data_IF_623977825886
#
_entry.id   IF_623977825886
#
_cell.length_a   1.000
_cell.length_b   1.000
_cell.length_c   1.000
_cell.angle_alpha   90.00
_cell.angle_beta   90.00
_cell.angle_gamma   90.00
#
_symmetry.space_group_name_H-M   'P 1'
#
loop_
_entity.id
_entity.type
_entity.pdbx_description
1 polymer ?
#
# COMPACT_ATOMS: atom_id res chain seq x y z
N UNK A 1 4.45 15.36 -19.68
CA UNK A 1 3.21 14.18 -18.93
C UNK A 1 4.47 12.71 -18.16
N UNK A 2 3.85 12.83 -16.99
CA UNK A 2 4.58 11.36 -15.79
C UNK A 2 3.37 10.64 -15.71
N UNK A 3 3.70 9.31 -15.63
CA UNK A 3 2.92 8.57 -14.95
C UNK A 3 3.08 8.07 -13.49
N UNK A 4 2.16 8.25 -12.74
CA UNK A 4 2.20 7.81 -11.08
C UNK A 4 1.87 6.32 -11.01
N UNK A 5 2.05 5.91 -10.37
CA UNK A 5 2.06 4.46 -9.84
C UNK A 5 1.89 4.35 -8.24
N UNK A 6 0.80 3.92 -7.42
CA UNK A 6 0.04 4.09 -6.26
C UNK A 6 0.48 2.63 -5.95
N UNK A 7 0.85 2.60 -5.00
CA UNK A 7 0.95 1.57 -3.83
C UNK A 7 0.04 2.36 -2.55
N UNK A 8 -1.42 1.55 -2.76
CA UNK A 8 -2.45 2.39 -1.84
C UNK A 8 -1.82 1.71 0.01
N UNK A 9 -2.69 2.50 0.77
CA UNK A 9 -2.76 2.22 1.99
C UNK A 9 -3.17 0.79 2.50
N UNK A 10 -3.17 0.67 4.02
CA UNK A 10 -4.00 -0.41 4.52
C UNK A 10 -5.50 -0.09 4.61
N UNK A 11 -5.90 -1.74 4.30
CA UNK A 11 -7.47 -1.77 3.81
C UNK A 11 -8.23 -0.52 3.21
N UNK A 12 -7.65 -0.50 2.44
CA UNK A 12 -8.18 0.28 0.79
C UNK A 12 -8.11 -0.43 -0.14
N UNK A 13 -8.35 0.47 -1.39
CA UNK A 13 -7.89 0.20 -2.55
C UNK A 13 -7.83 0.81 -3.43
N UNK A 14 -7.77 0.45 -4.84
CA UNK A 14 -7.49 1.73 -5.93
C UNK A 14 -8.62 2.60 -6.03
N UNK A 15 -9.98 2.36 -5.30
CA UNK A 15 -11.03 3.36 -5.03
C UNK A 15 -10.62 4.71 -4.33
N UNK A 16 -9.50 3.94 -3.26
CA UNK A 16 -9.43 5.73 -2.75
C UNK A 16 -8.69 6.99 -3.08
N UNK A 17 -8.13 6.35 -4.49
CA UNK A 17 -7.47 7.42 -5.40
C UNK A 17 -8.83 8.31 -6.45
N UNK A 18 -9.67 7.73 -6.11
CA UNK A 18 -10.51 8.26 -7.59
C UNK A 18 -10.78 9.76 -7.36
N UNK A 19 -10.60 10.12 -6.74
CA UNK A 19 -10.48 12.02 -6.86
C UNK A 19 -9.61 12.80 -7.34
N UNK A 20 -8.33 11.49 -7.10
CA UNK A 20 -7.20 12.12 -7.51
C UNK A 20 -6.77 12.09 -9.46
N UNK A 21 -7.12 10.79 -9.62
CA UNK A 21 -7.22 10.53 -10.78
C UNK A 21 -7.12 12.04 -11.86
N UNK A 22 -8.53 12.60 -11.91
CA UNK A 22 -9.26 13.76 -12.83
C UNK A 22 -7.85 14.82 -11.98
N UNK A 23 -7.41 15.33 -11.20
CA UNK A 23 -6.89 16.46 -10.80
C UNK A 23 -4.98 15.98 -11.65
N UNK A 24 -4.74 14.99 -11.21
CA UNK A 24 -3.43 14.30 -12.19
C UNK A 24 -3.72 14.33 -13.25
N UNK A 25 -4.48 14.17 -14.36
CA UNK A 25 -5.35 14.27 -15.72
C UNK A 25 -5.09 15.44 -15.94
N UNK A 26 -5.95 16.70 -15.25
CA UNK A 26 -6.23 17.91 -15.72
C UNK A 26 -4.45 18.73 -15.56
N UNK A 27 -3.91 17.91 -14.92
CA UNK A 27 -1.99 18.54 -15.07
C UNK A 27 -1.51 17.95 -16.59
N UNK A 28 -1.86 17.13 -16.89
CA UNK A 28 -1.02 16.55 -17.56
C UNK A 28 -0.29 15.16 -17.20
N UNK A 29 -0.34 14.75 -16.34
CA UNK A 29 -0.36 13.05 -15.51
C UNK A 29 -0.91 11.99 -15.61
N UNK A 30 -0.69 10.88 -15.76
CA UNK A 30 -1.74 9.55 -15.69
C UNK A 30 -1.32 9.12 -14.21
N UNK A 31 -2.40 8.66 -13.83
CA UNK A 31 -2.38 7.74 -12.15
C UNK A 31 -2.98 6.32 -12.62
N UNK A 32 -2.32 5.30 -11.84
CA UNK A 32 -2.17 4.07 -12.10
C UNK A 32 -2.79 3.48 -10.38
N UNK A 33 -3.48 3.29 -10.31
CA UNK A 33 -4.26 3.05 -9.15
C UNK A 33 -4.53 1.33 -8.94
N UNK A 34 -3.79 0.40 -9.10
CA UNK A 34 -4.43 -0.78 -8.88
C UNK A 34 -4.53 -1.54 -7.35
N UNK A 35 -5.63 -2.20 -7.27
CA UNK A 35 -5.66 -2.99 -5.92
C UNK A 35 -4.97 -4.25 -5.88
N UNK A 36 -4.44 -3.95 -4.51
CA UNK A 36 -3.82 -5.37 -4.54
C UNK A 36 -4.58 -7.09 -4.14
N UNK A 37 -4.28 -7.55 -4.68
CA UNK A 37 -5.03 -9.17 -3.87
C UNK A 37 -6.20 -9.32 -2.53
N UNK A 38 -6.96 -9.61 -2.60
CA UNK A 38 -7.70 -9.75 -1.11
C UNK A 38 -8.21 -8.42 -0.95
N UNK A 39 -8.30 -7.12 -1.35
CA UNK A 39 -8.62 -5.57 -1.21
C UNK A 39 -9.33 -5.64 -2.75
N UNK A 40 -10.46 -4.47 -2.01
CA UNK A 40 -11.02 -3.76 -3.18
C UNK A 40 -11.76 -4.70 -4.15
N UNK A 41 -12.04 -4.71 -5.54
CA UNK A 41 -12.36 -5.52 -6.64
C UNK A 41 -11.93 -6.95 -6.21
N UNK A 42 -10.87 -6.68 -5.80
CA UNK A 42 -10.03 -7.97 -5.49
C UNK A 42 -10.31 -9.07 -4.21
N UNK A 43 -11.07 -8.24 -3.07
CA UNK A 43 -11.80 -9.03 -1.93
C UNK A 43 -11.62 -10.44 -1.78
N UNK A 44 -12.36 -11.28 -2.51
CA UNK A 44 -12.92 -12.07 -3.15
C UNK A 44 -11.46 -13.24 -3.09
N UNK A 45 -10.21 -12.65 -3.27
CA UNK A 45 -8.90 -13.32 -3.48
C UNK A 45 -8.42 -13.15 -1.61
N UNK A 46 -9.28 -12.53 -0.96
CA UNK A 46 -8.90 -12.62 0.60
C UNK A 46 -8.31 -14.19 0.98
N UNK A 47 -7.57 -14.44 1.41
CA UNK A 47 -6.46 -15.72 1.94
C UNK A 47 -5.32 -15.61 3.13
N UNK A 48 -5.18 -16.33 4.23
CA UNK A 48 -4.44 -16.52 4.90
C UNK A 48 -2.78 -16.23 4.68
N UNK A 49 -2.87 -16.93 3.27
CA UNK A 49 -1.72 -16.92 2.53
C UNK A 49 -1.41 -15.90 1.49
N UNK A 50 -2.14 -14.66 1.31
CA UNK A 50 -1.97 -13.23 1.34
C UNK A 50 -1.15 -12.95 2.35
N UNK A 51 0.24 -12.18 1.62
CA UNK A 51 1.50 -11.85 2.53
C UNK A 51 1.91 -10.20 2.05
N UNK A 52 2.89 -10.19 2.08
CA UNK A 52 3.22 -8.46 1.85
C UNK A 52 4.05 -8.32 0.47
N UNK A 53 4.57 -10.21 0.33
CA UNK A 53 5.15 -10.05 -1.09
C UNK A 53 4.38 -10.25 -2.23
N UNK A 54 2.88 -10.72 -1.46
CA UNK A 54 1.71 -10.86 -2.80
C UNK A 54 1.49 -9.26 -3.48
N UNK A 55 1.83 -8.62 -2.13
CA UNK A 55 0.71 -7.40 -2.61
C UNK A 55 2.19 -6.21 -3.44
N UNK A 56 3.76 -6.73 -3.37
CA UNK A 56 4.79 -6.29 -4.49
C UNK A 56 4.20 -6.88 -5.86
N UNK A 57 4.55 -8.46 -5.62
CA UNK A 57 4.12 -9.28 -7.01
C UNK A 57 3.05 -8.56 -7.51
N UNK A 58 1.96 -7.81 -7.35
CA UNK A 58 0.83 -7.40 -7.82
C UNK A 58 1.37 -6.16 -8.33
N UNK A 59 2.17 -5.45 -7.98
CA UNK A 59 2.26 -4.06 -8.25
C UNK A 59 3.26 -4.11 -9.10
N UNK A 60 4.46 -5.44 -9.45
CA UNK A 60 5.46 -5.82 -10.17
C UNK A 60 4.77 -6.15 -11.56
N UNK A 61 3.85 -7.06 -10.86
CA UNK A 61 2.71 -7.01 -12.51
C UNK A 61 1.98 -5.70 -13.37
N UNK A 62 1.60 -5.06 -12.46
CA UNK A 62 1.30 -3.39 -13.25
C UNK A 62 2.42 -2.95 -14.25
N UNK A 63 3.25 -2.84 -13.39
CA UNK A 63 4.91 -1.84 -13.76
C UNK A 63 4.86 -3.24 -15.34
N UNK A 64 5.07 -4.42 -15.58
CA UNK A 64 4.82 -5.15 -16.64
C UNK A 64 4.40 -5.46 -17.66
N UNK A 65 2.98 -5.66 -17.37
CA UNK A 65 2.07 -5.59 -18.12
C UNK A 65 1.32 -4.21 -18.51
N UNK A 66 1.53 -3.16 -17.78
CA UNK A 66 0.59 -1.85 -17.86
C UNK A 66 1.90 -1.13 -19.09
N UNK A 67 3.67 -1.66 -18.82
CA UNK A 67 4.55 -1.06 -19.21
C UNK A 67 4.67 0.41 -19.12
N UNK A 68 4.73 1.63 -18.11
CA UNK A 68 4.79 2.38 -17.92
C UNK A 68 6.13 2.81 -18.42
N UNK A 69 5.90 4.06 -19.01
CA UNK A 69 7.92 4.54 -19.08
C UNK A 69 8.30 5.47 -17.81
N UNK A 70 9.07 4.31 -17.00
CA UNK A 70 9.70 4.94 -15.70
C UNK A 70 8.35 5.74 -15.00
N UNK A 71 7.69 4.99 -14.47
CA UNK A 71 6.44 5.78 -13.15
C UNK A 71 7.41 6.37 -12.51
N UNK A 72 6.71 7.27 -11.64
CA UNK A 72 6.98 7.75 -10.43
C UNK A 72 6.16 6.88 -9.10
N UNK A 73 6.63 6.00 -8.44
CA UNK A 73 6.02 5.26 -7.40
C UNK A 73 5.75 5.86 -6.20
N UNK A 74 4.47 5.80 -5.91
CA UNK A 74 3.99 6.41 -4.76
C UNK A 74 3.60 5.32 -3.45
N UNK A 75 4.21 5.52 -2.25
CA UNK A 75 4.04 4.40 -1.23
C UNK A 75 3.23 5.56 -0.43
N UNK A 76 1.87 5.13 -0.04
CA UNK A 76 0.93 5.99 0.80
C UNK A 76 0.81 4.73 2.21
N UNK A 77 1.26 4.99 3.18
CA UNK A 77 1.36 4.46 4.89
C UNK A 77 1.72 2.91 4.66
N UNK A 78 0.87 2.25 4.74
CA UNK A 78 0.94 0.77 4.68
C UNK A 78 1.84 0.47 3.18
N UNK A 79 1.47 0.83 2.09
CA UNK A 79 1.86 1.00 0.89
C UNK A 79 3.32 1.45 0.63
N UNK A 80 4.05 2.07 1.34
CA UNK A 80 5.25 2.41 1.61
C UNK A 80 6.30 1.23 2.21
N UNK A 81 5.27 0.35 2.85
CA UNK A 81 5.81 -0.83 2.98
C UNK A 81 6.31 -1.94 1.12
N UNK A 82 5.06 -1.67 0.49
CA UNK A 82 4.85 -2.56 -0.86
C UNK A 82 5.89 -1.87 -1.70
N UNK A 83 5.48 -0.14 -1.62
CA UNK A 83 6.57 0.48 -2.95
C UNK A 83 8.12 0.19 -2.75
N UNK A 84 8.77 0.34 -1.05
CA UNK A 84 9.87 -0.35 -1.07
C UNK A 84 10.16 -1.50 -1.53
N UNK A 85 9.29 -2.18 -1.43
CA UNK A 85 9.87 -3.33 -2.37
C UNK A 85 10.23 -3.34 -3.35
N UNK A 86 8.92 -2.97 -4.19
CA UNK A 86 8.76 -3.00 -5.74
C UNK A 86 10.16 -1.81 -5.94
N UNK A 87 10.45 -0.94 -5.53
CA UNK A 87 11.67 -0.23 -5.93
C UNK A 87 12.65 -0.75 -5.77
N UNK A 88 12.76 -1.69 -4.50
CA UNK A 88 14.31 -2.42 -4.65
C UNK A 88 14.21 -3.61 -5.95
N UNK A 89 13.07 -4.43 -6.09
CA UNK A 89 12.80 -5.14 -7.29
C UNK A 89 13.49 -5.09 -8.48
N UNK A 90 13.04 -3.22 -9.02
CA UNK A 90 13.00 -3.06 -10.34
C UNK A 90 13.29 -0.91 -9.93
N UNK A 91 14.17 -1.05 -9.69
CA UNK A 91 14.99 0.95 -9.40
C UNK A 91 14.68 1.20 -10.58
N UNK A 92 15.57 -0.15 -11.78
CA UNK A 92 15.68 0.99 -13.20
C UNK A 92 14.75 1.07 -13.98
N UNK A 93 13.41 0.90 -13.44
CA UNK A 93 12.12 0.83 -13.93
C UNK A 93 11.30 1.99 -13.51
N UNK A 94 11.84 2.37 -12.45
CA UNK A 94 11.48 3.75 -12.02
C UNK A 94 12.00 4.96 -11.85
N UNK A 95 11.51 6.03 -11.82
CA UNK A 95 12.46 7.63 -12.24
C UNK A 95 12.07 8.08 -10.90
N UNK A 96 11.31 7.63 -9.65
CA UNK A 96 11.05 8.45 -8.17
C UNK A 96 10.52 7.28 -7.02
N UNK A 97 10.69 7.25 -6.07
CA UNK A 97 9.74 7.00 -4.90
C UNK A 97 9.72 7.83 -4.16
N UNK A 98 8.41 7.84 -4.29
CA UNK A 98 7.75 9.40 -3.14
C UNK A 98 7.21 8.15 -2.08
N UNK A 99 7.22 8.64 -0.42
CA UNK A 99 6.65 8.07 0.58
C UNK A 99 5.35 9.39 0.83
N UNK A 100 3.99 8.80 0.83
CA UNK A 100 3.14 9.99 1.38
C UNK A 100 2.56 9.56 2.32
N UNK A 101 3.16 9.81 4.13
CA UNK A 101 2.82 9.54 4.92
C UNK A 101 2.74 8.04 5.27
N UNK A 102 3.88 7.44 5.05
CA UNK A 102 4.20 6.09 4.66
C UNK A 102 5.33 5.53 5.56
N UNK A 103 5.05 4.17 5.76
CA UNK A 103 6.35 3.30 6.17
C UNK A 103 7.28 3.24 5.48
N UNK A 104 8.77 3.16 6.17
CA UNK A 104 10.10 3.32 5.39
C UNK A 104 11.03 1.95 6.02
N UNK A 105 10.70 1.07 5.99
CA UNK A 105 11.16 -0.09 5.99
C UNK A 105 12.35 -0.29 5.72
N UNK A 106 13.32 -1.03 6.50
CA UNK A 106 14.68 -1.30 6.64
C UNK A 106 14.43 -2.72 6.16
N UNK A 107 15.83 -3.85 5.91
CA UNK A 107 15.67 -5.02 5.47
C UNK A 107 15.25 -5.54 6.97
N UNK A 108 14.55 -6.51 6.79
CA UNK A 108 13.95 -7.66 7.59
C UNK A 108 12.87 -7.05 8.86
N UNK A 109 12.51 -5.55 8.32
CA UNK A 109 11.55 -5.34 9.12
C UNK A 109 10.33 -5.96 8.55
N UNK A 110 9.00 -6.23 9.78
CA UNK A 110 7.84 -6.15 9.33
C UNK A 110 7.25 -4.59 9.33
N UNK A 111 5.88 -4.37 8.97
CA UNK A 111 5.06 -3.38 9.23
C UNK A 111 4.93 -3.07 11.10
N UNK A 112 4.81 -4.36 11.48
CA UNK A 112 4.49 -4.25 12.78
C UNK A 112 5.68 -3.67 13.66
N UNK A 113 6.80 -4.26 13.24
CA UNK A 113 8.34 -3.51 13.93
C UNK A 113 8.41 -2.06 13.26
N UNK A 114 7.83 -1.39 12.95
CA UNK A 114 7.50 -0.11 13.02
C UNK A 114 6.63 0.59 13.89
N UNK A 115 5.76 -0.20 14.26
CA UNK A 115 4.57 0.55 15.28
C UNK A 115 5.01 0.41 16.46
N UNK A 116 4.62 1.82 17.57
CA UNK A 116 4.23 1.74 19.13
C UNK A 116 4.69 0.22 19.50
N UNK A 117 4.24 -0.25 20.87
CA UNK A 117 4.75 -1.17 21.41
C UNK A 117 2.64 -1.56 21.44
N UNK A 118 2.22 -0.36 22.02
CA UNK A 118 0.48 -0.41 21.92
C UNK A 118 -0.52 -0.50 20.85
N UNK A 119 0.18 0.04 19.42
CA UNK A 119 -0.39 0.12 18.26
C UNK A 119 -0.37 -1.63 17.74
N UNK A 120 1.14 -2.19 17.81
CA UNK A 120 1.52 -3.07 17.90
C UNK A 120 0.39 -4.18 18.06
N UNK A 121 0.67 -4.10 19.89
CA UNK A 121 -0.44 -4.87 20.68
C UNK A 121 -1.63 -5.25 20.61
N UNK A 122 -2.38 -4.12 19.92
CA UNK A 122 -3.73 -3.73 19.51
C UNK A 122 -4.34 -4.23 18.23
N UNK A 123 -3.35 -4.35 17.00
CA UNK A 123 -3.55 -4.66 15.88
C UNK A 123 -3.27 -6.82 15.88
N UNK A 124 -2.39 -7.07 16.80
CA UNK A 124 -2.32 -8.36 16.87
C UNK A 124 -3.63 -8.95 17.98
N UNK A 125 -4.23 -8.15 18.79
CA UNK A 125 -5.25 -8.72 19.88
C UNK A 125 -6.33 -8.40 18.61
N UNK A 126 -6.76 -7.26 17.61
CA UNK A 126 -7.49 -7.53 17.24
C UNK A 126 -7.97 -8.27 16.10
N UNK A 127 -6.74 -9.03 15.25
CA UNK A 127 -6.08 -10.13 14.56
C UNK A 127 -6.90 -11.34 15.57
N UNK A 128 -6.54 -11.40 16.46
CA UNK A 128 -7.23 -12.79 17.61
C UNK A 128 -8.47 -12.72 17.57
N UNK A 129 -9.13 -11.92 18.27
CA UNK A 129 -10.44 -11.71 18.28
C UNK A 129 -11.28 -11.58 17.46
N UNK A 130 -10.64 -11.21 15.76
CA UNK A 130 -11.07 -11.76 14.59
C UNK A 130 -12.01 -13.14 13.99
N UNK A 131 -12.59 -13.88 13.63
CA UNK A 131 -13.27 -15.26 13.25
C UNK A 131 -12.01 -15.57 12.37
N UNK A 132 -10.85 -16.43 12.69
CA UNK A 132 -9.66 -16.87 11.83
C UNK A 132 -8.47 -16.32 12.06
N UNK A 133 -8.57 -15.35 13.34
CA UNK A 133 -6.92 -15.63 13.48
C UNK A 133 -6.35 -14.86 12.61
N UNK A 134 -6.82 -14.54 11.50
CA UNK A 134 -6.17 -14.05 10.28
C UNK A 134 -6.17 -12.94 9.46
N UNK A 135 -6.97 -12.42 10.04
CA UNK A 135 -7.31 -10.92 9.68
C UNK A 135 -7.37 -9.81 10.43
N UNK A 136 -6.82 -8.15 9.75
CA UNK A 136 -7.29 -7.25 11.26
C UNK A 136 -8.34 -6.53 10.29
N UNK A 137 -9.13 -6.12 11.50
CA UNK A 137 -10.28 -5.19 10.85
C UNK A 137 -9.50 -3.63 10.47
N UNK A 138 -10.45 -2.77 9.57
CA UNK A 138 -9.89 -1.74 9.32
C UNK A 138 -9.56 -0.88 10.71
N UNK A 139 -9.07 -0.22 10.90
CA UNK A 139 -8.91 1.30 12.03
C UNK A 139 -9.74 2.19 11.85
N UNK A 140 -10.02 3.16 12.62
CA UNK A 140 -11.29 4.14 11.92
C UNK A 140 -10.40 5.21 11.49
N UNK A 141 -10.99 6.22 10.41
CA UNK A 141 -10.65 6.98 9.42
C UNK A 141 -9.84 8.31 10.75
N UNK A 142 -9.38 9.24 9.74
CA UNK A 142 -9.02 10.90 10.47
C UNK A 142 -10.56 10.92 11.12
N UNK A 143 -10.19 11.73 12.02
CA UNK A 143 -11.14 12.56 12.73
C UNK A 143 -11.91 13.39 11.79
N UNK A 144 -11.02 14.15 10.83
CA UNK A 144 -11.53 15.30 10.39
C UNK A 144 -11.67 14.82 9.06
N UNK A 145 -12.20 13.26 8.81
CA UNK A 145 -12.77 13.02 7.06
C UNK A 145 -14.24 13.14 7.29
N UNK A 146 -14.37 13.81 6.05
CA UNK A 146 -15.66 14.30 5.56
C UNK A 146 -17.23 13.36 6.21
N UNK A 147 -17.95 13.49 6.36
CA UNK A 147 -19.02 12.37 6.83
C UNK A 147 -19.49 11.92 5.09
N UNK A 148 -19.76 12.93 4.57
CA UNK A 148 -19.98 11.92 2.79
C UNK A 148 -19.07 11.31 2.83
N UNK A 149 -17.43 11.73 3.09
CA UNK A 149 -16.25 10.43 2.85
C UNK A 149 -16.12 9.40 3.75
N UNK A 150 -16.22 9.56 4.97
CA UNK A 150 -17.06 8.30 5.81
C UNK A 150 -18.12 7.47 5.45
N UNK A 151 -18.91 7.77 5.27
CA UNK A 151 -20.14 6.85 4.53
C UNK A 151 -19.49 6.37 3.08
N UNK A 152 -19.15 7.14 2.21
CA UNK A 152 -18.35 6.28 0.86
C UNK A 152 -17.29 5.41 1.16
N UNK A 153 -16.93 5.92 1.86
CA UNK A 153 -15.04 4.67 2.44
C UNK A 153 -15.25 3.83 3.07
N UNK A 154 -16.42 3.49 4.02
CA UNK A 154 -16.63 2.62 5.02
C UNK A 154 -17.02 1.74 4.72
N UNK A 155 -18.03 1.08 3.87
CA UNK A 155 -18.08 0.16 3.12
C UNK A 155 -17.55 -0.22 2.23
N UNK A 156 -16.41 0.07 1.82
CA UNK A 156 -15.33 -0.48 1.00
C UNK A 156 -14.16 -0.94 1.14
N UNK A 157 -13.88 -0.57 2.53
CA UNK A 157 -12.98 -0.84 3.44
C UNK A 157 -13.14 -2.31 4.43
N UNK A 158 -11.83 -3.12 3.92
CA UNK A 158 -12.29 -4.62 4.13
C UNK A 158 -11.24 -5.23 5.25
N UNK A 159 -11.12 -6.11 5.58
CA UNK A 159 -10.74 -7.05 6.86
C UNK A 159 -9.10 -7.22 5.87
N UNK A 160 -8.16 -6.81 6.27
CA UNK A 160 -6.35 -6.77 5.73
C UNK A 160 -6.26 -8.27 6.11
N UNK A 161 -5.37 -9.37 5.58
CA UNK A 161 -5.04 -10.63 6.20
C UNK A 161 -3.97 -10.01 6.83
N UNK A 162 -3.30 -10.84 7.99
CA UNK A 162 -2.26 -10.64 9.14
C UNK A 162 -0.65 -10.46 9.00
N UNK A 163 -0.37 -11.70 7.84
CA UNK A 163 0.41 -11.91 7.37
C UNK A 163 0.80 -10.64 6.48
N UNK A 164 0.45 -9.96 5.61
CA UNK A 164 0.94 -8.17 4.98
C UNK A 164 1.47 -7.50 5.93
N UNK A 165 1.06 -7.53 7.35
CA UNK A 165 1.75 -6.46 8.44
C UNK A 165 2.58 -7.41 9.14
N UNK A 166 3.04 -8.65 8.98
CA UNK A 166 3.78 -9.07 10.02
C UNK A 166 4.98 -9.68 9.42
N UNK A 167 4.95 -10.04 7.86
CA UNK A 167 5.99 -10.52 6.85
C UNK A 167 7.15 -9.46 6.85
N UNK A 168 8.32 -9.90 7.18
CA UNK A 168 9.56 -9.19 6.85
C UNK A 168 9.76 -8.96 5.70
N UNK A 169 9.95 -7.32 5.28
CA UNK A 169 10.69 -7.34 4.13
C UNK A 169 11.89 -7.74 3.94
N UNK A 170 12.01 -8.34 2.87
CA UNK A 170 13.56 -8.35 2.07
C UNK A 170 14.17 -7.76 0.94
N UNK A 171 14.90 -6.96 1.70
CA UNK A 171 15.79 -5.62 0.77
C UNK A 171 17.23 -6.23 0.49
N UNK A 172 17.67 -5.90 -1.07
CA UNK A 172 19.00 -6.21 -1.76
C UNK A 172 19.37 -4.57 -1.13
N UNK A 173 19.52 -3.58 -0.80
CA UNK A 173 19.50 -2.24 -0.75
C UNK A 173 19.14 -1.56 -2.09
N UNK A 174 19.22 -1.94 -2.82
CA UNK A 174 18.84 -1.23 -4.43
C UNK A 174 17.54 0.08 -4.74
N UNK A 175 17.08 -0.19 -3.49
CA UNK A 175 16.08 0.93 -3.04
C UNK A 175 16.98 2.44 -3.11
N UNK A 176 17.74 2.10 -2.64
CA UNK A 176 19.00 3.43 -2.14
C UNK A 176 19.28 4.21 -3.56
N UNK A 177 19.28 3.61 -4.90
CA UNK A 177 20.18 4.25 -6.08
C UNK A 177 19.04 5.13 -6.38
N UNK A 178 17.57 4.98 -5.97
CA UNK A 178 16.23 6.13 -6.52
C UNK A 178 16.16 6.86 -5.60
N UNK A 179 16.18 8.29 -6.73
CA UNK A 179 15.56 9.29 -5.92
C UNK A 179 14.66 9.75 -4.99
N UNK A 180 14.53 9.70 -3.48
CA UNK A 180 13.27 8.95 -2.68
C UNK A 180 12.59 10.67 -2.00
N UNK A 181 11.54 10.65 -1.85
CA UNK A 181 11.10 12.24 -1.38
C UNK A 181 10.16 11.41 -0.01
N UNK A 182 9.82 12.49 0.72
CA UNK A 182 8.49 11.31 1.63
C UNK A 182 7.76 13.41 1.87
N UNK A 183 6.58 12.66 2.05
CA UNK A 183 5.18 13.70 1.97
C UNK A 183 4.51 13.28 3.23
N UNK A 184 4.41 14.49 4.62
CA UNK A 184 4.25 14.56 5.07
C UNK A 184 2.60 15.08 4.89
#
# INVERSE_FOLDING_TARGET
MATFLVAHGAWSAGWSWKKMRPLLREHGHELLTPSYTGLGERSHLAGKDVDLEAHIADLLAVIRYEDPKDPVLIGHSYGGMVATGVADRVPDCLSRLVYLDAFVPRDGQSLLDLLGAEDRARMLDAARVERGGWRIPPNPMPQDTSEADLAWATPRRVMQPLETFRQPIRLTGAVERLPRTYVY
#
